data_IF_709606348713
#
_entry.id   IF_709606348713
#
_cell.length_a   1.000
_cell.length_b   1.000
_cell.length_c   1.000
_cell.angle_alpha   90.00
_cell.angle_beta   90.00
_cell.angle_gamma   90.00
#
_symmetry.space_group_name_H-M   'P 1'
#
loop_
_entity.id
_entity.type
_entity.pdbx_description
1 polymer ?
#
# COMPACT_ATOMS: atom_id res chain seq x y z
N UNK A 1 -20.39 5.15 11.59
CA UNK A 1 -20.13 4.66 10.21
C UNK A 1 -19.05 4.89 10.15
N UNK A 2 -18.53 3.71 9.24
CA UNK A 2 -17.03 3.63 8.43
C UNK A 2 -17.09 4.86 7.36
N UNK A 3 -15.80 5.58 7.46
CA UNK A 3 -15.60 6.38 6.43
C UNK A 3 -14.75 5.56 5.71
N UNK A 4 -14.78 5.69 4.30
CA UNK A 4 -13.81 5.04 3.06
C UNK A 4 -12.85 6.55 2.62
N UNK A 5 -11.47 6.00 2.63
CA UNK A 5 -10.64 7.24 1.79
C UNK A 5 -9.97 6.24 0.62
N UNK A 6 -9.72 6.74 -0.48
CA UNK A 6 -8.84 5.90 -1.38
C UNK A 6 -8.22 7.06 -2.07
N UNK A 7 -6.93 6.63 -1.84
CA UNK A 7 -5.71 7.71 -2.65
C UNK A 7 -4.96 6.46 -4.00
N UNK A 8 -4.63 7.34 -4.51
CA UNK A 8 -3.94 7.00 -5.93
C UNK A 8 -2.04 6.92 -5.49
N UNK A 9 -1.42 5.91 -5.49
CA UNK A 9 0.18 6.12 -5.33
C UNK A 9 0.68 5.50 -6.90
N UNK A 10 2.00 6.16 -7.40
CA UNK A 10 2.54 5.52 -8.37
C UNK A 10 3.90 4.64 -7.58
N UNK A 11 4.09 3.76 -7.68
CA UNK A 11 5.77 2.77 -7.62
C UNK A 11 6.25 3.54 -8.04
N UNK A 12 7.49 3.41 -7.47
CA UNK A 12 8.83 4.31 -7.60
C UNK A 12 9.67 3.97 -7.39
N UNK A 13 9.89 3.02 -6.24
CA UNK A 13 11.31 1.76 -6.21
C UNK A 13 11.75 1.62 -7.82
N UNK A 14 13.08 0.65 -7.94
CA UNK A 14 13.19 0.07 -9.13
C UNK A 14 12.65 -1.24 -8.72
N UNK A 15 12.40 -1.82 -7.92
CA UNK A 15 12.72 -3.53 -7.63
C UNK A 15 10.66 -4.13 -7.48
N UNK A 16 10.34 -2.48 -7.17
CA UNK A 16 8.42 -2.30 -6.82
C UNK A 16 8.04 -2.62 -5.90
N UNK A 17 6.54 -3.84 -5.95
CA UNK A 17 6.28 -4.69 -4.73
C UNK A 17 7.08 -5.74 -4.38
N UNK A 18 7.82 -5.87 -4.38
CA UNK A 18 8.64 -7.55 -4.19
C UNK A 18 8.80 -7.52 -2.68
N UNK A 19 8.92 -8.85 -2.08
CA UNK A 19 9.10 -9.59 -1.09
C UNK A 19 8.94 -8.07 -0.04
N UNK A 20 10.32 -7.72 -0.18
CA UNK A 20 10.45 -6.82 1.26
C UNK A 20 9.99 -5.60 1.18
N UNK A 21 10.06 -4.80 0.16
CA UNK A 21 8.74 -3.72 0.03
C UNK A 21 7.22 -4.14 0.35
N UNK A 22 6.86 -5.47 -0.05
CA UNK A 22 5.25 -5.67 0.47
C UNK A 22 5.30 -6.05 2.10
N UNK A 23 6.84 -6.68 2.66
CA UNK A 23 6.40 -7.20 3.82
C UNK A 23 6.54 -5.40 5.23
N UNK A 24 7.21 -4.51 3.92
CA UNK A 24 7.33 -3.60 4.58
C UNK A 24 5.64 -2.75 4.77
N UNK A 25 5.38 -2.73 3.59
CA UNK A 25 3.99 -2.22 3.76
C UNK A 25 2.49 -2.69 4.68
N UNK A 26 2.99 -4.13 4.56
CA UNK A 26 1.80 -4.82 5.12
C UNK A 26 2.08 -4.57 6.62
N UNK A 27 3.65 -4.55 7.23
CA UNK A 27 3.46 -4.51 8.00
C UNK A 27 2.95 -2.93 8.86
N UNK A 28 3.50 -1.97 7.92
CA UNK A 28 2.99 -0.41 7.95
C UNK A 28 1.30 -0.27 8.23
N UNK A 29 0.57 -0.78 7.42
CA UNK A 29 -0.47 -0.93 7.77
C UNK A 29 -1.07 -1.57 8.61
N UNK A 30 -0.43 -2.54 9.12
CA UNK A 30 -1.09 -3.20 10.46
C UNK A 30 -1.15 -2.80 12.05
N UNK A 31 -0.92 -1.63 11.59
CA UNK A 31 -0.02 -0.84 12.86
C UNK A 31 -1.39 0.10 12.99
N UNK A 32 -2.41 -0.01 11.60
CA UNK A 32 -3.61 1.20 11.82
C UNK A 32 -4.96 0.28 11.92
N UNK A 33 -6.17 0.47 12.59
CA UNK A 33 -6.69 -0.49 13.16
C UNK A 33 -7.87 -0.57 12.24
N UNK A 34 -7.74 0.48 10.90
CA UNK A 34 -8.38 0.34 9.51
C UNK A 34 -8.08 -0.67 8.70
N UNK A 35 -9.48 -1.35 8.39
CA UNK A 35 -9.04 -1.46 6.73
C UNK A 35 -8.33 -0.85 5.65
N UNK A 36 -7.71 -1.75 5.27
CA UNK A 36 -6.56 -0.54 3.90
C UNK A 36 -7.01 -2.26 2.74
N UNK A 37 -7.03 -1.51 1.46
CA UNK A 37 -7.37 -2.81 0.05
C UNK A 37 -5.99 -1.74 -0.30
N UNK A 38 -5.75 -2.45 -1.29
CA UNK A 38 -4.48 -1.87 -2.44
C UNK A 38 -5.26 -2.78 -3.44
N UNK A 39 -5.11 -1.87 -4.55
CA UNK A 39 -5.70 -2.74 -6.01
C UNK A 39 -4.87 -1.62 -6.88
N UNK A 40 -4.94 -2.51 -7.82
CA UNK A 40 -3.89 -2.39 -9.18
C UNK A 40 -5.22 -3.20 -10.49
N UNK A 41 -5.42 -2.26 -11.60
CA UNK A 41 -6.05 -2.92 -12.77
C UNK A 41 -6.97 -4.02 -12.10
N UNK A 42 -8.26 -3.65 -11.33
CA UNK A 42 -9.38 -4.24 -11.38
C UNK A 42 -9.12 -5.72 -10.12
N UNK A 43 -7.40 -5.68 -10.03
CA UNK A 43 -7.39 -6.49 -8.59
C UNK A 43 -7.15 -6.15 -7.83
N UNK A 44 -7.74 -6.86 -6.61
CA UNK A 44 -7.32 -6.04 -5.06
C UNK A 44 -6.97 -6.83 -3.79
N UNK A 45 -6.10 -6.53 -3.14
CA UNK A 45 -5.81 -7.50 -1.75
C UNK A 45 -5.84 -6.49 -0.75
N UNK A 46 -5.56 -7.50 0.16
CA UNK A 46 -5.87 -6.70 1.39
C UNK A 46 -4.41 -6.03 1.67
N UNK A 47 -3.94 -4.55 2.21
CA UNK A 47 -2.72 -4.59 2.52
C UNK A 47 -1.99 -5.11 3.61
N UNK A 48 -2.65 -5.57 4.48
CA UNK A 48 -1.98 -6.27 5.80
C UNK A 48 -1.82 -7.58 5.56
N UNK A 49 -1.59 -8.29 4.05
CA UNK A 49 -1.24 -9.16 3.35
C UNK A 49 0.08 -9.41 2.74
N UNK A 50 1.37 -9.81 3.27
CA UNK A 50 2.20 -9.68 2.19
C UNK A 50 1.88 -10.54 0.73
N UNK A 51 1.40 -11.44 1.11
CA UNK A 51 1.06 -12.56 -0.21
C UNK A 51 0.19 -11.77 -1.31
N UNK A 52 -0.77 -11.22 -0.58
CA UNK A 52 -2.11 -10.68 -1.66
C UNK A 52 -1.06 -9.49 -2.45
N UNK A 53 -0.47 -8.37 -1.66
CA UNK A 53 0.22 -7.26 -2.27
C UNK A 53 1.39 -8.38 -3.09
N UNK A 54 1.65 -8.99 -2.98
CA UNK A 54 2.91 -9.53 -3.88
C UNK A 54 2.17 -10.07 -5.45
N UNK A 55 0.92 -10.58 -5.20
CA UNK A 55 0.52 -11.10 -6.12
C UNK A 55 -0.25 -9.57 -6.86
N UNK A 56 -0.22 -8.74 -6.56
CA UNK A 56 -0.85 -7.25 -7.70
C UNK A 56 0.50 -7.16 -8.29
N UNK A 57 1.68 -7.66 -8.35
CA UNK A 57 2.89 -7.55 -9.41
C UNK A 57 3.08 -5.91 -9.77
N UNK A 58 2.93 -4.99 -8.76
CA UNK A 58 3.29 -3.81 -8.69
C UNK A 58 4.59 -3.74 -9.47
N UNK A 59 4.77 -3.22 -10.22
CA UNK A 59 6.06 -3.00 -10.54
C UNK A 59 6.50 -1.32 -10.72
N UNK A 60 7.81 -1.03 -10.79
CA UNK A 60 7.95 0.34 -11.23
C UNK A 60 7.04 1.17 -12.10
N UNK A 61 6.91 2.13 -11.58
CA UNK A 61 6.02 3.45 -12.56
C UNK A 61 4.31 2.77 -12.54
N UNK A 62 4.30 1.83 -11.88
CA UNK A 62 2.47 1.50 -11.82
C UNK A 62 1.89 2.31 -11.03
N UNK A 63 0.59 2.30 -11.11
CA UNK A 63 -0.56 2.89 -10.43
C UNK A 63 -1.01 1.76 -9.63
N UNK A 64 -1.04 2.25 -8.34
CA UNK A 64 -1.88 1.51 -7.36
C UNK A 64 -3.10 2.07 -6.86
N UNK A 65 -4.26 1.98 -5.84
CA UNK A 65 -4.95 2.71 -5.27
C UNK A 65 -5.09 2.04 -3.87
N UNK A 66 -4.88 2.55 -2.66
CA UNK A 66 -5.37 2.49 -1.54
C UNK A 66 -6.58 2.78 -0.80
N UNK A 67 -7.43 1.81 -0.14
CA UNK A 67 -8.95 2.50 0.29
C UNK A 67 -8.60 2.09 1.57
N UNK A 68 -8.90 3.04 2.33
CA UNK A 68 -8.55 2.58 3.82
C UNK A 68 -9.79 3.04 4.61
N UNK A 69 -10.87 2.20 5.14
CA UNK A 69 -11.72 1.92 5.90
C UNK A 69 -12.21 1.89 7.16
N UNK A 70 -12.37 3.07 8.13
CA UNK A 70 -12.66 2.99 10.04
C UNK A 70 -11.50 3.94 10.02
N UNK A 71 -11.24 3.83 11.47
CA UNK A 71 -10.84 4.62 12.37
C UNK A 71 -9.32 4.62 12.11
N UNK A 72 -8.46 6.34 12.29
CA UNK A 72 -7.78 6.54 11.51
C UNK A 72 -7.10 5.93 9.60
N UNK A 73 -8.16 6.23 9.07
CA UNK A 73 -7.97 5.70 7.82
C UNK A 73 -6.97 7.04 7.05
N UNK A 74 -7.13 8.31 7.42
CA UNK A 74 -5.91 9.08 6.76
C UNK A 74 -4.81 9.20 7.32
N UNK A 75 -5.05 8.34 8.44
CA UNK A 75 -3.08 8.83 8.81
C UNK A 75 -2.56 7.30 8.44
N UNK A 76 -3.37 6.50 8.02
CA UNK A 76 -3.01 5.33 7.55
C UNK A 76 -2.06 5.61 6.12
N UNK A 77 -3.12 6.42 5.28
CA UNK A 77 -2.69 6.27 3.75
C UNK A 77 -1.78 7.44 3.68
N UNK A 78 -1.60 8.51 4.72
CA UNK A 78 -0.24 9.36 4.62
C UNK A 78 0.97 8.40 4.99
N UNK A 79 0.82 7.42 6.04
CA UNK A 79 1.88 6.67 6.30
C UNK A 79 2.23 5.95 4.99
N UNK A 80 1.12 5.32 4.11
CA UNK A 80 1.77 4.44 3.02
C UNK A 80 2.41 6.02 2.39
N UNK A 81 1.86 6.79 1.93
CA UNK A 81 1.91 7.73 1.14
C UNK A 81 3.92 7.74 1.39
N UNK A 82 4.07 7.95 2.72
CA UNK A 82 5.78 8.11 3.08
C UNK A 82 6.36 7.57 2.65
N UNK A 83 5.91 5.88 3.08
CA UNK A 83 6.95 4.68 2.72
C UNK A 83 7.08 4.85 1.28
N UNK A 84 5.76 4.81 0.26
CA UNK A 84 6.31 4.46 -1.37
C UNK A 84 7.01 5.73 -1.56
N UNK A 85 6.79 6.82 -1.12
CA UNK A 85 7.71 8.41 -1.32
C UNK A 85 9.11 8.11 -0.99
N UNK A 86 9.27 6.95 -0.26
CA UNK A 86 10.77 7.10 0.39
C UNK A 86 11.56 5.80 -0.39
N UNK A 87 10.91 5.09 -1.61
CA UNK A 87 11.10 4.19 -1.98
C UNK A 87 11.21 2.82 -1.10
N UNK A 88 10.09 2.43 -0.45
CA UNK A 88 10.59 1.93 1.21
C UNK A 88 11.65 1.71 1.29
N UNK A 89 12.75 2.22 1.61
CA UNK A 89 13.93 2.64 1.83
C UNK A 89 15.19 2.03 0.99
N UNK A 90 14.78 1.64 0.10
CA UNK A 90 15.75 1.02 -0.75
C UNK A 90 16.85 2.04 -1.33
N UNK A 91 16.56 3.31 -1.70
CA UNK A 91 17.51 4.09 -2.72
C UNK A 91 17.34 4.14 -3.91
N UNK A 92 16.59 3.52 -4.67
CA UNK A 92 16.34 3.22 -5.77
C UNK A 92 14.81 3.36 -6.43
#
# INVERSE_FOLDING_TARGET
MSESITRSFVIQNALGLHARAATKLAQLASKFPCEVEVSREGEAANAKSVMGLLLLCGSQGTTIEATATGDRAEDCLAAIEALINDKFGEGK
#
